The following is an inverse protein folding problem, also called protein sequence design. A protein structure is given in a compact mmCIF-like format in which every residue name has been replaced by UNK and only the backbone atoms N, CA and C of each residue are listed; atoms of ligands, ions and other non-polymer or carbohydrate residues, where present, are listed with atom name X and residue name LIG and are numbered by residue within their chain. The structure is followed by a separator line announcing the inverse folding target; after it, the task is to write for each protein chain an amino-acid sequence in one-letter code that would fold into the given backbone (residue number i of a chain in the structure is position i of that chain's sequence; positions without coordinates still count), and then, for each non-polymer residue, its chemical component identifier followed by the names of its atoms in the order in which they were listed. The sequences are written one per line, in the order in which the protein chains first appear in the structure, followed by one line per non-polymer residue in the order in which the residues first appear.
data_IF_654857590583
#
_entry.id   IF_654857590583
#
_cell.length_a   1.000
_cell.length_b   1.000
_cell.length_c   1.000
_cell.angle_alpha   90.00
_cell.angle_beta   90.00
_cell.angle_gamma   90.00
#
_symmetry.space_group_name_H-M   'P 1'
#
loop_
_entity.id
_entity.type
_entity.pdbx_description
1 polymer ?
#
# COMPACT_ATOMS: atom_id res chain seq x y z
N UNK A 1 4.57 6.31 -5.09
CA UNK A 1 3.74 4.78 -4.55
C UNK A 1 2.77 4.62 -4.88
N UNK A 2 2.52 3.10 -5.01
CA UNK A 2 1.55 2.35 -6.19
C UNK A 2 0.65 3.08 -7.36
N UNK A 3 0.31 4.67 -6.81
CA UNK A 3 -0.75 5.10 -8.40
C UNK A 3 0.58 5.79 -9.61
N UNK A 4 2.09 6.04 -9.06
CA UNK A 4 2.69 6.05 -10.09
C UNK A 4 3.59 4.94 -10.62
N UNK A 5 3.41 3.30 -9.50
CA UNK A 5 3.94 2.55 -10.43
C UNK A 5 2.74 1.50 -11.75
N UNK A 6 1.06 2.07 -11.37
CA UNK A 6 0.10 1.79 -12.15
C UNK A 6 0.14 2.68 -13.41
N UNK A 7 0.84 3.77 -13.25
CA UNK A 7 0.89 4.42 -14.57
C UNK A 7 2.24 4.92 -15.26
N UNK A 8 3.19 4.79 -14.45
CA UNK A 8 4.72 4.51 -14.90
C UNK A 8 5.50 3.30 -15.52
N UNK A 9 4.80 2.48 -14.98
CA UNK A 9 5.17 0.82 -14.98
C UNK A 9 4.11 -0.07 -15.94
N UNK A 10 3.00 0.14 -15.71
CA UNK A 10 1.86 -0.43 -16.07
C UNK A 10 0.86 0.38 -16.96
N UNK A 11 1.52 1.16 -17.82
CA UNK A 11 0.87 2.37 -18.50
C UNK A 11 -0.69 2.97 -18.21
N UNK A 12 -1.26 2.19 -17.42
CA UNK A 12 -2.62 2.64 -16.54
C UNK A 12 -3.20 4.14 -16.48
N UNK A 13 -4.17 4.66 -16.94
CA UNK A 13 -5.01 5.85 -17.49
C UNK A 13 -4.87 6.52 -15.94
N UNK A 14 -4.09 6.36 -14.82
CA UNK A 14 -3.98 7.05 -13.58
C UNK A 14 -3.03 7.93 -13.12
N UNK A 15 -3.53 8.98 -12.86
CA UNK A 15 -2.84 10.10 -11.79
C UNK A 15 -1.40 9.95 -11.45
N UNK A 16 -0.17 10.67 -11.67
CA UNK A 16 1.09 10.17 -11.01
C UNK A 16 1.46 11.81 -10.47
N UNK A 17 2.70 11.57 -10.23
CA UNK A 17 3.03 12.83 -9.52
C UNK A 17 3.88 13.95 -10.92
N UNK A 18 4.07 13.12 -11.90
CA UNK A 18 4.13 14.47 -13.58
C UNK A 18 2.64 14.73 -13.28
N UNK A 19 1.49 14.44 -12.76
CA UNK A 19 0.13 15.25 -13.92
C UNK A 19 -0.10 16.02 -12.24
N UNK A 20 0.67 16.49 -11.30
CA UNK A 20 0.52 17.82 -10.28
C UNK A 20 1.48 18.16 -10.15
N UNK A 21 2.30 18.27 -11.39
CA UNK A 21 3.99 19.13 -11.12
C UNK A 21 5.02 18.65 -10.33
N UNK A 22 5.16 17.45 -9.23
CA UNK A 22 6.34 17.24 -8.76
C UNK A 22 5.44 16.07 -7.77
N UNK A 23 6.34 15.71 -7.13
CA UNK A 23 6.46 14.16 -6.05
C UNK A 23 5.38 15.15 -5.22
N UNK A 24 5.89 15.92 -4.38
CA UNK A 24 5.26 17.06 -3.20
C UNK A 24 3.63 17.58 -3.30
N UNK A 25 3.22 18.12 -4.46
CA UNK A 25 2.44 18.49 -4.46
C UNK A 25 1.05 16.84 -4.67
N UNK A 26 2.05 15.93 -5.54
CA UNK A 26 1.16 14.91 -5.67
C UNK A 26 0.81 14.44 -3.96
N UNK A 27 1.79 14.29 -2.87
CA UNK A 27 1.55 13.71 -1.64
C UNK A 27 0.46 15.07 -1.32
N UNK A 28 0.57 16.26 -1.75
CA UNK A 28 -0.01 16.91 -0.73
C UNK A 28 -1.75 16.59 -1.48
N UNK A 29 -1.66 16.81 -2.80
CA UNK A 29 -2.85 16.37 -3.49
C UNK A 29 -3.97 15.02 -2.42
N UNK A 30 -2.88 13.56 -2.50
CA UNK A 30 -3.05 12.70 -1.93
C UNK A 30 -3.32 12.55 -0.31
N UNK A 31 -2.76 13.30 0.51
CA UNK A 31 -3.41 13.49 1.69
C UNK A 31 -4.38 14.26 1.93
N UNK A 32 -5.03 15.02 1.05
CA UNK A 32 -6.53 15.50 1.16
C UNK A 32 -7.70 14.50 0.47
N UNK A 33 -6.87 13.82 -0.43
CA UNK A 33 -8.08 12.82 -0.87
C UNK A 33 -8.28 11.42 0.39
N UNK A 34 -7.00 10.82 0.86
CA UNK A 34 -6.87 9.93 1.69
C UNK A 34 -7.43 10.15 3.08
N UNK A 35 -8.05 11.94 3.39
CA UNK A 35 -8.45 12.39 4.47
C UNK A 35 -7.44 11.94 6.03
N UNK A 36 -6.16 12.43 5.13
CA UNK A 36 -5.03 11.84 5.67
C UNK A 36 -4.95 13.47 7.31
N UNK A 37 -4.34 12.95 8.40
CA UNK A 37 -3.75 13.69 9.23
C UNK A 37 -2.56 13.74 9.28
N UNK A 38 -2.14 14.61 10.55
CA UNK A 38 -0.60 14.45 11.13
C UNK A 38 0.23 13.18 11.47
N UNK A 39 -1.42 12.51 12.09
CA UNK A 39 -1.50 10.97 12.95
C UNK A 39 -1.37 10.03 11.90
N UNK A 40 -1.29 10.38 10.42
CA UNK A 40 -1.73 9.61 9.00
C UNK A 40 -3.52 8.96 9.02
N UNK A 41 -3.78 8.13 8.19
CA UNK A 41 -5.13 8.07 8.14
C UNK A 41 -5.40 6.01 8.30
N UNK A 42 -6.97 5.97 8.27
CA UNK A 42 -7.71 4.96 8.50
C UNK A 42 -7.47 3.89 6.85
N UNK A 43 -7.31 2.46 7.55
CA UNK A 43 -7.45 1.78 5.78
C UNK A 43 -8.56 2.23 5.17
N UNK A 44 -9.95 2.39 5.57
CA UNK A 44 -10.89 2.74 5.20
C UNK A 44 -11.02 4.06 4.50
N UNK A 45 -10.68 4.71 4.87
CA UNK A 45 -9.95 6.34 3.68
C UNK A 45 -8.97 6.08 3.25
N UNK A 46 -8.10 5.74 3.38
CA UNK A 46 -6.94 5.41 2.24
C UNK A 46 -7.74 4.90 1.18
N UNK A 47 -8.34 3.82 1.36
CA UNK A 47 -9.65 2.88 0.22
C UNK A 47 -10.26 3.73 -0.37
N UNK A 48 -10.94 4.94 0.55
CA UNK A 48 -11.66 5.33 -0.02
C UNK A 48 -11.45 6.26 -1.15
N UNK A 49 -10.42 7.28 -0.42
CA UNK A 49 -9.43 8.66 -0.88
C UNK A 49 -8.69 8.13 -2.14
N UNK A 50 -8.35 6.50 -2.41
CA UNK A 50 -7.47 6.22 -3.28
C UNK A 50 -8.12 5.74 -4.72
N UNK A 51 -9.46 5.63 -4.20
CA UNK A 51 -10.09 4.88 -5.33
C UNK A 51 -10.85 5.91 -6.31
N UNK A 52 -10.90 6.91 -5.13
CA UNK A 52 -11.42 8.47 -6.05
C UNK A 52 -10.11 8.94 -6.99
N UNK A 53 -9.16 8.92 -6.35
CA UNK A 53 -7.54 8.96 -6.78
C UNK A 53 -7.93 8.44 -8.09
N UNK A 54 -7.63 7.46 -8.44
CA UNK A 54 -7.08 6.36 -9.56
C UNK A 54 -8.09 6.15 -10.51
N UNK A 55 -9.64 6.82 -10.17
CA UNK A 55 -10.68 7.09 -10.90
C UNK A 55 -10.57 8.58 -11.71
N UNK A 56 -9.96 9.55 -11.20
CA UNK A 56 -10.13 10.91 -11.81
C UNK A 56 -10.06 10.77 -13.26
N UNK A 57 -9.85 10.47 -14.19
CA UNK A 57 -9.53 9.92 -15.95
C UNK A 57 -10.91 8.85 -16.22
N UNK A 58 -11.77 8.58 -15.39
CA UNK A 58 -12.96 7.48 -16.07
C UNK A 58 -14.29 7.88 -15.17
N UNK A 59 -15.45 7.67 -16.29
CA UNK A 59 -16.21 7.38 -16.20
C UNK A 59 -16.46 5.80 -15.15
N UNK A 60 -17.04 5.37 -13.96
CA UNK A 60 -16.54 5.43 -12.93
C UNK A 60 -16.24 3.67 -13.07
N UNK A 61 -15.67 2.96 -13.78
CA UNK A 61 -16.44 1.19 -13.60
C UNK A 61 -14.78 0.48 -14.15
N UNK A 62 -13.86 1.27 -14.24
CA UNK A 62 -12.45 0.53 -14.60
C UNK A 62 -11.96 -0.09 -13.28
N UNK A 63 -11.54 0.77 -12.47
CA UNK A 63 -10.56 0.26 -11.30
C UNK A 63 -11.78 0.72 -10.00
N UNK A 64 -11.42 -1.05 -8.86
CA UNK A 64 -11.64 -1.09 -7.60
C UNK A 64 -10.49 -1.01 -6.93
N UNK A 65 -10.93 -0.59 -5.74
CA UNK A 65 -9.77 -0.76 -4.68
C UNK A 65 -10.49 -1.58 -3.06
N UNK A 66 -9.60 -2.82 -2.77
CA UNK A 66 -9.55 -3.74 -2.18
C UNK A 66 -9.25 -3.23 -0.81
N UNK A 67 -9.74 -3.76 0.44
CA UNK A 67 -8.79 -3.71 1.71
C UNK A 67 -9.17 -4.82 2.35
N UNK A 68 -8.66 -4.91 3.64
CA UNK A 68 -8.70 -6.80 4.03
C UNK A 68 -7.84 -6.50 5.20
N UNK A 69 -8.32 -7.21 6.19
CA UNK A 69 -7.26 -7.36 7.66
C UNK A 69 -5.79 -8.42 6.93
N UNK A 70 -5.13 -8.43 7.44
CA UNK A 70 -4.18 -9.48 7.47
C UNK A 70 -4.31 -11.23 7.42
N UNK A 71 -4.94 -11.19 8.77
CA UNK A 71 -5.81 -12.80 9.68
C UNK A 71 -6.90 -12.58 8.84
N UNK A 72 -7.55 -11.77 7.60
CA UNK A 72 -8.71 -12.32 7.13
C UNK A 72 -8.58 -13.88 6.87
N UNK A 73 -9.54 -14.55 7.12
CA UNK A 73 -9.74 -15.88 6.68
C UNK A 73 -10.54 -16.29 5.08
N UNK A 74 -10.31 -15.18 4.50
CA UNK A 74 -10.05 -15.49 3.14
C UNK A 74 -9.06 -15.67 2.68
N UNK A 75 -7.79 -15.20 3.47
CA UNK A 75 -6.78 -15.93 2.96
C UNK A 75 -6.23 -14.38 3.00
N UNK A 76 -5.64 -13.26 3.77
CA UNK A 76 -4.44 -12.36 3.69
C UNK A 76 -3.33 -12.45 3.28
N UNK A 77 -2.68 -13.42 3.46
CA UNK A 77 -1.29 -14.08 3.06
C UNK A 77 -1.43 -14.44 1.75
N UNK A 78 -2.26 -14.82 1.45
CA UNK A 78 -2.57 -15.90 -0.27
C UNK A 78 -2.63 -14.67 -1.08
N UNK A 79 -3.65 -13.39 -0.79
CA UNK A 79 -3.74 -12.78 -1.39
C UNK A 79 -2.38 -11.49 -1.34
N UNK A 80 -1.85 -11.78 -0.49
CA UNK A 80 -0.43 -10.66 -0.43
C UNK A 80 0.23 -11.40 -1.23
N UNK A 81 0.46 -12.31 -1.44
CA UNK A 81 1.46 -13.36 -2.43
C UNK A 81 1.20 -13.26 -3.74
N UNK A 82 -0.28 -13.22 -3.64
CA UNK A 82 -1.18 -13.53 -5.34
C UNK A 82 -0.52 -11.76 -6.01
N UNK A 83 -0.59 -10.57 -5.41
CA UNK A 83 -0.28 -9.64 -5.67
C UNK A 83 1.21 -9.49 -5.86
N UNK A 84 1.53 -10.02 -5.18
CA UNK A 84 3.23 -9.72 -5.24
C UNK A 84 3.84 -10.10 -6.53
N UNK A 85 3.40 -11.60 -6.74
CA UNK A 85 3.89 -12.62 -7.42
C UNK A 85 3.50 -12.08 -8.84
N UNK A 86 2.40 -10.88 -8.78
CA UNK A 86 1.81 -10.61 -9.89
C UNK A 86 2.57 -9.34 -10.41
N UNK A 87 3.39 -8.53 -9.83
CA UNK A 87 4.27 -7.46 -9.33
C UNK A 87 3.57 -6.41 -9.25
N UNK A 88 2.28 -6.70 -7.98
CA UNK A 88 1.58 -5.24 -8.34
C UNK A 88 1.85 -4.91 -6.84
N UNK A 89 2.52 -3.81 -6.26
CA UNK A 89 1.95 -3.47 -4.74
C UNK A 89 1.41 -3.25 -4.16
N UNK A 90 0.99 -3.40 -2.98
CA UNK A 90 0.08 -3.27 -1.81
C UNK A 90 0.92 -2.44 -0.88
N UNK A 91 -0.80 -1.82 -0.38
CA UNK A 91 -0.60 -0.21 0.63
C UNK A 91 -0.41 -1.67 2.08
N UNK A 92 0.29 -1.59 2.82
CA UNK A 92 0.57 -2.33 4.16
C UNK A 92 -0.10 -0.93 5.15
N UNK A 93 -1.11 -0.92 6.38
CA UNK A 93 -1.14 -0.07 7.03
C UNK A 93 -0.89 -0.88 8.58
N UNK A 94 -0.12 -0.32 9.45
CA UNK A 94 0.17 -1.09 10.87
C UNK A 94 -0.73 0.02 11.63
N UNK A 95 -2.24 -0.88 12.30
CA UNK A 95 -2.24 -0.54 13.90
C UNK A 95 -1.19 0.25 14.76
N UNK A 96 -0.68 -1.07 15.17
CA UNK A 96 0.69 -0.84 16.31
C UNK A 96 1.72 -1.48 15.45
N UNK A 97 2.71 -0.56 15.39
CA UNK A 97 4.19 -1.04 15.31
C UNK A 97 5.77 -0.91 15.83
N UNK A 98 5.77 -1.18 16.56
CA UNK A 98 7.46 -1.32 17.01
C UNK A 98 8.63 -1.82 16.34
N UNK A 99 9.67 -0.47 16.02
CA UNK A 99 10.69 -0.66 15.04
C UNK A 99 12.09 -0.20 15.17
N UNK A 100 12.69 -0.87 15.41
CA UNK A 100 14.16 -0.71 16.60
C UNK A 100 13.58 0.26 17.83
N UNK A 101 12.68 -0.16 18.54
CA UNK A 101 12.23 0.69 19.77
C UNK A 101 11.61 1.56 19.58
N UNK A 102 11.26 2.19 17.85
CA UNK A 102 10.22 3.27 18.08
C UNK A 102 8.81 2.86 18.13
N UNK A 103 7.86 3.47 19.03
CA UNK A 103 6.59 2.44 18.54
C UNK A 103 5.51 3.93 17.47
N UNK A 104 5.54 3.34 16.40
CA UNK A 104 5.06 3.67 15.36
C UNK A 104 3.31 3.09 15.46
N UNK A 105 2.19 4.16 15.18
CA UNK A 105 1.12 4.18 15.12
C UNK A 105 0.39 4.72 14.00
N UNK A 106 -0.45 3.93 13.24
CA UNK A 106 -0.86 3.90 11.84
C UNK A 106 -0.25 4.36 10.31
N UNK A 107 0.84 3.46 10.68
CA UNK A 107 1.90 3.96 9.50
C UNK A 107 1.89 2.94 8.38
N UNK A 108 2.62 3.50 6.78
CA UNK A 108 1.81 3.29 5.41
C UNK A 108 2.76 2.76 5.10
N UNK A 109 3.19 1.45 4.56
CA UNK A 109 4.07 0.98 3.76
C UNK A 109 3.65 0.55 1.78
N UNK A 110 4.33 0.34 1.54
CA UNK A 110 4.20 -0.60 -0.12
C UNK A 110 4.98 -1.50 0.34
N UNK A 111 3.86 -2.51 0.50
CA UNK A 111 4.78 -4.41 0.27
C UNK A 111 4.96 -4.40 -1.21
N UNK A 112 6.05 -5.21 -1.22
CA UNK A 112 6.96 -5.13 -2.29
C UNK A 112 7.87 -6.82 -2.12
N UNK A 113 7.50 -7.41 -1.48
CA UNK A 113 8.08 -8.82 -1.95
C UNK A 113 7.61 -10.03 -0.67
N UNK A 114 8.21 -11.08 -0.89
CA UNK A 114 7.91 -12.23 0.07
C UNK A 114 8.79 -13.47 -0.03
N UNK A 115 9.03 -13.82 1.13
CA UNK A 115 9.91 -15.10 1.53
C UNK A 115 9.76 -16.19 2.38
N UNK A 116 9.85 -17.05 2.11
CA UNK A 116 9.90 -18.45 3.07
C UNK A 116 11.39 -18.91 3.90
N UNK A 117 11.49 -18.33 5.30
CA UNK A 117 13.07 -18.70 5.56
C UNK A 117 12.58 -19.59 6.99
N UNK A 118 12.90 -20.84 6.59
CA UNK A 118 12.95 -22.00 7.92
C UNK A 118 11.38 -22.09 8.04
N UNK A 119 10.55 -22.22 7.38
CA UNK A 119 9.31 -22.30 7.60
C UNK A 119 8.04 -21.27 7.95
N UNK A 120 9.19 -20.06 8.20
CA UNK A 120 8.49 -18.81 8.73
C UNK A 120 8.10 -18.18 7.40
N UNK A 121 6.93 -17.32 7.09
CA UNK A 121 6.70 -16.36 6.68
C UNK A 121 6.83 -15.10 6.22
N UNK A 122 7.63 -14.42 5.84
CA UNK A 122 7.93 -13.04 5.74
C UNK A 122 7.36 -12.11 4.98
N UNK A 123 6.92 -11.02 4.55
CA UNK A 123 6.66 -9.82 3.90
C UNK A 123 7.89 -8.89 3.81
N UNK A 124 7.63 -8.33 2.47
CA UNK A 124 8.73 -7.08 1.99
C UNK A 124 7.73 -6.20 2.14
N UNK A 125 9.08 -5.14 2.71
CA UNK A 125 8.40 -3.77 2.68
C UNK A 125 9.22 -2.59 2.12
N UNK A 126 8.82 -1.37 1.54
CA UNK A 126 8.98 -0.21 1.90
C UNK A 126 8.33 0.86 2.75
N UNK A 127 9.50 1.20 3.12
CA UNK A 127 9.06 2.48 4.38
C UNK A 127 9.71 3.87 3.82
N UNK A 128 8.87 4.72 4.01
CA UNK A 128 9.26 6.04 3.00
C UNK A 128 9.95 6.75 4.22
N UNK A 129 10.02 6.18 5.22
CA UNK A 129 10.81 7.61 6.38
C UNK A 129 12.34 7.33 6.31
N UNK A 130 12.73 6.00 5.55
CA UNK A 130 14.22 6.34 5.11
C UNK A 130 15.10 7.10 4.16
N UNK A 131 13.93 7.70 3.68
CA UNK A 131 14.44 9.49 2.59
C UNK A 131 14.63 8.46 1.20
N UNK A 132 15.46 9.53 0.48
CA UNK A 132 15.65 9.05 -1.32
C UNK A 132 16.78 8.17 -0.72
N UNK A 133 17.50 7.38 0.27
CA UNK A 133 18.63 6.52 0.39
C UNK A 133 17.66 5.24 0.78
N UNK A 134 16.72 5.08 1.24
CA UNK A 134 15.84 3.87 1.24
C UNK A 134 15.70 2.43 -0.18
N UNK A 135 16.60 1.94 -0.59
CA UNK A 135 16.69 1.44 -1.43
C UNK A 135 16.85 -0.55 -1.08
N UNK A 136 16.89 -0.37 -0.14
CA UNK A 136 16.46 -2.31 0.64
C UNK A 136 15.56 -2.23 1.42
N UNK A 137 14.89 -3.67 0.41
CA UNK A 137 13.89 -4.37 1.34
C UNK A 137 13.55 -4.17 2.92
N UNK A 138 12.90 -3.73 3.78
CA UNK A 138 12.71 -4.25 4.55
C UNK A 138 11.96 -5.57 5.23
N UNK A 139 12.11 -6.63 5.83
CA UNK A 139 11.67 -8.00 6.38
C UNK A 139 10.90 -8.10 7.80
N UNK A 140 9.77 -8.18 7.54
CA UNK A 140 8.86 -8.67 8.62
C UNK A 140 8.41 -9.95 8.75
N UNK A 141 7.98 -10.80 9.68
CA UNK A 141 7.54 -12.32 9.93
C UNK A 141 5.96 -11.61 10.19
N UNK A 142 5.06 -12.57 8.72
CA UNK A 142 3.51 -12.17 8.44
C UNK A 142 2.67 -12.31 9.86
N UNK A 143 3.08 -13.66 10.24
CA UNK A 143 2.38 -14.44 11.79
C UNK A 143 2.55 -13.41 12.72
N UNK A 144 3.15 -12.67 12.92
CA UNK A 144 3.62 -11.90 14.29
C UNK A 144 3.33 -10.53 14.68
N UNK A 145 2.76 -9.61 12.52
CA UNK A 145 2.20 -8.78 12.79
C UNK A 145 0.91 -8.82 12.30
N UNK A 146 0.59 -10.00 11.47
CA UNK A 146 -1.11 -9.92 10.69
C UNK A 146 -2.00 -9.60 11.65
N UNK A 147 -1.67 -9.50 13.42
CA UNK A 147 -3.16 -8.63 13.76
C UNK A 147 -3.29 -7.35 13.96
N UNK A 148 -1.79 -6.81 13.52
CA UNK A 148 -1.96 -5.20 13.45
C UNK A 148 -1.55 -4.80 11.91
N UNK A 149 -2.38 -5.46 11.29
CA UNK A 149 -2.08 -5.10 10.05
C UNK A 149 -3.36 -4.81 9.02
N UNK A 150 -3.09 -3.90 8.25
CA UNK A 150 -4.50 -4.16 7.10
C UNK A 150 -3.53 -3.74 5.89
N UNK A 151 -4.54 -4.63 4.70
CA UNK A 151 -3.84 -4.10 3.25
C UNK A 151 -4.46 -3.94 2.43
N UNK A 152 -4.20 -2.55 1.44
CA UNK A 152 -5.16 -2.15 0.72
C UNK A 152 -4.49 -2.69 -1.09
N UNK A 153 -5.66 -2.93 -1.76
CA UNK A 153 -4.90 -2.96 -2.79
C UNK A 153 -5.59 -2.41 -4.49
N UNK A 154 -5.22 -1.74 -5.20
CA UNK A 154 -6.12 -1.67 -6.65
C UNK A 154 -6.34 -3.12 -7.16
N UNK A 155 -8.10 -3.04 -8.02
CA UNK A 155 -8.39 -3.75 -8.71
C UNK A 155 -8.49 -2.77 -9.63
N UNK A 156 -8.61 -4.22 -10.99
CA UNK A 156 -8.72 -3.85 -12.23
C UNK A 156 -9.80 -4.70 -12.92
N UNK A 157 -10.96 -4.27 -13.72
CA UNK A 157 -11.53 -4.93 -14.46
C UNK A 157 -12.08 -6.27 -14.02
N UNK A 158 -12.56 -6.73 -12.70
CA UNK A 158 -13.38 -7.59 -12.29
C UNK A 158 -12.03 -8.89 -11.83
N UNK A 159 -10.87 -8.71 -11.37
CA UNK A 159 -10.43 -9.19 -11.10
C UNK A 159 -11.05 -10.31 -9.98
#
# INVERSE_FOLDING_TARGET
MIANYLKAIEGQPVKGSSDYGGHDQFIDHLYFELNASTFGTSMSNWRQGYFLHINHYYDPTGWGVGSMRATDPLGGWAKYKERISANRPVALRFDFWVADGVEVNHHFVAGNGFKNVSGIDYFGYKDPDGGQNNTGTHWASWTVNDQDMDMGYPIWNWE
#
